data_IF_455665158196
#
_entry.id   IF_455665158196
#
_cell.length_a   1.000
_cell.length_b   1.000
_cell.length_c   1.000
_cell.angle_alpha   90.00
_cell.angle_beta   90.00
_cell.angle_gamma   90.00
#
_symmetry.space_group_name_H-M   'P 1'
#
loop_
_entity.id
_entity.type
_entity.pdbx_description
1 polymer ?
#
# COMPACT_ATOMS: atom_id res chain seq x y z
N UNK A 1 1.09 -18.36 -8.72
CA UNK A 1 -0.38 -17.90 -8.45
C UNK A 1 -0.33 -17.16 -7.16
N UNK A 2 -1.21 -15.65 -7.82
CA UNK A 2 -1.21 -14.88 -6.66
C UNK A 2 -2.91 -15.04 -5.73
N UNK A 3 -2.76 -14.53 -4.70
CA UNK A 3 -4.26 -14.50 -3.98
C UNK A 3 -5.01 -13.05 -4.33
N UNK A 4 -5.82 -13.33 -4.71
CA UNK A 4 -6.87 -11.93 -4.93
C UNK A 4 -7.60 -11.63 -3.88
N UNK A 5 -7.68 -10.12 -3.95
CA UNK A 5 -8.89 -9.77 -2.65
C UNK A 5 -9.50 -8.69 -3.27
N UNK A 6 -10.93 -8.41 -2.75
CA UNK A 6 -11.46 -7.25 -2.92
C UNK A 6 -12.55 -7.03 -1.87
N UNK A 7 -12.08 -5.74 -1.14
CA UNK A 7 -12.75 -5.22 0.14
C UNK A 7 -13.89 -4.05 -0.59
N UNK A 8 -14.81 -3.52 0.42
CA UNK A 8 -15.58 -2.68 -0.41
C UNK A 8 -15.72 -1.15 1.07
N UNK A 9 -15.85 -0.18 1.45
CA UNK A 9 -16.21 0.74 2.57
C UNK A 9 -16.97 1.56 1.98
N UNK A 10 -17.49 2.45 2.98
CA UNK A 10 -18.66 3.35 2.27
C UNK A 10 -18.45 4.49 3.06
N UNK A 11 -17.86 5.73 2.69
CA UNK A 11 -17.32 6.52 3.74
C UNK A 11 -18.41 7.77 3.71
N UNK A 12 -18.45 8.35 4.58
CA UNK A 12 -19.22 9.87 4.96
C UNK A 12 -18.15 11.07 4.51
N UNK A 13 -18.84 11.10 2.93
CA UNK A 13 -17.49 12.21 2.38
C UNK A 13 -18.88 13.24 1.35
N UNK A 14 -18.65 14.43 1.27
CA UNK A 14 -19.23 15.20 0.41
C UNK A 14 -18.64 15.04 -0.98
N UNK A 15 -17.52 14.78 -1.74
CA UNK A 15 -16.69 14.71 -2.74
C UNK A 15 -16.00 13.15 -2.75
N UNK A 16 -15.40 12.47 -3.66
CA UNK A 16 -14.36 11.82 -4.07
C UNK A 16 -13.46 12.43 -3.91
N UNK A 17 -13.12 13.44 -4.25
CA UNK A 17 -11.81 14.20 -3.87
C UNK A 17 -11.59 14.29 -2.42
N UNK A 18 -12.32 14.80 -1.66
CA UNK A 18 -12.27 14.61 -0.49
C UNK A 18 -11.45 13.42 0.30
N UNK A 19 -11.92 12.25 -0.96
CA UNK A 19 -11.19 11.17 -0.07
C UNK A 19 -9.72 10.47 -1.11
N UNK A 20 -10.07 11.20 -2.07
CA UNK A 20 -8.80 11.01 -2.80
C UNK A 20 -7.50 11.40 -2.51
N UNK A 21 -7.74 13.04 -1.39
CA UNK A 21 -6.41 13.80 -1.36
C UNK A 21 -5.82 13.09 0.44
N UNK A 22 -6.94 12.53 0.82
CA UNK A 22 -6.01 11.92 2.07
C UNK A 22 -5.23 11.06 1.84
N UNK A 23 -4.87 10.00 0.64
CA UNK A 23 -4.25 9.32 0.09
C UNK A 23 -2.41 9.74 -0.15
N UNK A 24 -2.72 11.52 0.48
CA UNK A 24 -1.32 12.10 -0.08
C UNK A 24 -0.95 12.94 1.08
N UNK A 25 -2.11 13.09 2.13
CA UNK A 25 -2.17 13.89 3.41
C UNK A 25 -1.33 13.01 4.48
N UNK A 26 -0.14 14.26 4.64
CA UNK A 26 1.21 13.64 5.69
C UNK A 26 0.51 13.12 7.31
N UNK A 27 -0.86 14.24 7.29
CA UNK A 27 -1.20 13.64 9.26
C UNK A 27 -2.04 12.39 8.85
N UNK A 28 -2.95 11.79 8.15
CA UNK A 28 -3.75 10.93 7.55
C UNK A 28 -2.63 9.93 7.14
N UNK A 29 -1.51 9.70 6.05
CA UNK A 29 -0.49 9.16 6.63
C UNK A 29 0.10 8.53 7.52
N UNK A 30 0.49 9.21 8.46
CA UNK A 30 1.54 8.72 9.79
C UNK A 30 0.36 8.62 10.73
N UNK A 31 -0.73 8.49 10.61
CA UNK A 31 -2.10 7.79 11.46
C UNK A 31 -2.16 6.41 10.80
N UNK A 32 -1.94 6.05 9.96
CA UNK A 32 -2.37 4.92 9.46
C UNK A 32 -0.95 4.15 9.57
N UNK A 33 0.32 5.07 9.34
CA UNK A 33 1.49 4.36 9.51
C UNK A 33 1.55 3.76 11.43
N UNK A 34 0.98 4.21 12.00
CA UNK A 34 0.95 3.92 13.48
C UNK A 34 -0.19 3.25 13.79
N UNK A 35 -1.47 3.19 12.79
CA UNK A 35 -1.82 1.45 13.45
C UNK A 35 -1.48 0.41 12.08
N UNK A 36 -0.79 0.91 11.29
CA UNK A 36 -0.22 -0.29 10.73
C UNK A 36 0.94 -0.76 11.30
N UNK A 37 1.73 -0.13 12.26
CA UNK A 37 3.21 -0.33 12.86
C UNK A 37 4.18 -0.18 12.05
N UNK A 38 4.04 1.01 11.52
CA UNK A 38 5.10 1.58 10.55
C UNK A 38 5.86 2.57 11.04
N UNK A 39 7.25 2.58 10.54
CA UNK A 39 7.63 3.84 10.86
C UNK A 39 8.90 4.40 9.63
N UNK A 40 9.67 5.61 9.73
CA UNK A 40 10.61 6.21 9.07
C UNK A 40 10.33 6.07 7.78
N UNK A 41 8.90 6.40 7.25
CA UNK A 41 8.13 6.89 6.29
C UNK A 41 9.12 8.16 5.15
N UNK A 42 9.80 7.69 4.10
CA UNK A 42 10.62 8.54 3.39
C UNK A 42 9.84 8.53 2.16
N UNK A 43 9.80 9.75 1.35
CA UNK A 43 9.40 10.00 0.14
C UNK A 43 10.96 9.53 -0.80
N UNK A 44 10.69 8.80 -1.50
CA UNK A 44 11.63 8.22 -2.92
C UNK A 44 11.65 9.19 -3.94
N UNK A 45 10.97 8.95 -4.71
CA UNK A 45 10.06 9.85 -6.15
C UNK A 45 8.73 10.75 -5.26
N UNK A 46 8.70 11.15 -5.89
CA UNK A 46 7.22 12.36 -5.90
C UNK A 46 7.46 13.12 -7.81
N UNK A 47 6.00 13.01 -8.45
CA UNK A 47 6.13 13.40 -9.76
C UNK A 47 4.52 13.66 -9.60
N UNK A 48 4.08 14.92 -10.62
CA UNK A 48 2.91 15.21 -10.67
C UNK A 48 3.05 15.61 -11.93
N UNK A 49 2.12 14.89 -13.04
CA UNK A 49 1.32 16.15 -14.11
C UNK A 49 0.30 16.46 -14.14
N UNK A 50 -0.17 17.03 -15.54
CA UNK A 50 -1.52 16.89 -16.05
C UNK A 50 -2.47 15.35 -15.73
N UNK A 51 -3.44 15.22 -14.61
CA UNK A 51 -4.08 14.27 -14.33
C UNK A 51 -3.68 12.80 -13.69
N UNK A 52 -2.48 13.19 -13.31
CA UNK A 52 -1.71 11.80 -12.61
C UNK A 52 -0.58 12.67 -11.60
N UNK A 53 -0.99 11.83 -10.62
CA UNK A 53 0.69 11.88 -9.19
C UNK A 53 0.74 10.76 -9.04
N UNK A 54 2.35 10.72 -9.06
CA UNK A 54 2.92 9.37 -8.77
C UNK A 54 3.65 9.60 -7.54
N UNK A 55 3.65 8.66 -6.30
CA UNK A 55 4.68 9.11 -5.15
C UNK A 55 5.06 7.40 -4.75
N UNK A 56 6.13 7.49 -4.64
CA UNK A 56 6.99 6.50 -4.20
C UNK A 56 7.59 6.72 -2.78
N UNK A 57 7.22 5.97 -1.60
CA UNK A 57 7.68 6.05 -0.17
C UNK A 57 8.24 4.42 0.09
N UNK A 58 9.58 4.71 0.83
CA UNK A 58 10.14 3.71 1.57
C UNK A 58 9.48 3.90 3.14
N UNK A 59 8.95 2.84 3.79
CA UNK A 59 8.99 2.88 4.47
C UNK A 59 9.00 1.25 5.57
N UNK A 60 9.35 1.30 7.07
CA UNK A 60 9.64 0.39 7.63
C UNK A 60 8.64 -0.04 8.74
N UNK A 61 8.75 -1.23 8.67
CA UNK A 61 7.75 -2.18 10.06
C UNK A 61 8.65 -1.53 11.08
N UNK A 62 7.57 -1.73 12.08
CA UNK A 62 8.31 -1.58 13.80
C UNK A 62 7.44 -3.06 14.14
N UNK A 63 6.66 -4.20 13.54
CA UNK A 63 6.98 -5.70 14.13
C UNK A 63 8.28 -6.32 13.98
N UNK A 64 8.44 -7.52 14.81
CA UNK A 64 9.51 -7.85 14.99
C UNK A 64 9.40 -9.24 14.36
N UNK A 65 11.09 -9.12 13.14
CA UNK A 65 10.99 -10.12 11.97
C UNK A 65 11.34 -11.45 12.96
N UNK A 66 10.19 -12.66 12.19
CA UNK A 66 10.27 -13.87 12.57
C UNK A 66 11.74 -14.38 12.43
N UNK A 67 12.17 -15.42 13.01
CA UNK A 67 13.25 -15.63 13.37
C UNK A 67 13.72 -16.62 11.84
N UNK A 68 13.19 -17.18 11.40
CA UNK A 68 13.55 -17.75 9.98
C UNK A 68 13.45 -16.94 9.12
N UNK A 69 12.32 -15.63 8.97
CA UNK A 69 12.78 -14.72 8.17
C UNK A 69 13.85 -13.91 8.12
N UNK A 70 14.76 -13.41 9.47
CA UNK A 70 16.48 -12.62 9.50
C UNK A 70 17.48 -12.50 9.06
N UNK A 71 17.28 -13.79 8.44
CA UNK A 71 18.79 -14.24 7.24
C UNK A 71 18.13 -13.45 5.90
N UNK A 72 16.81 -12.99 5.76
CA UNK A 72 16.64 -12.25 3.95
C UNK A 72 15.82 -11.11 4.10
N UNK A 73 16.44 -10.39 5.28
CA UNK A 73 16.00 -9.33 5.58
C UNK A 73 17.58 -7.98 5.97
N UNK A 74 18.09 -7.26 5.28
CA UNK A 74 19.21 -6.70 5.76
C UNK A 74 18.52 -5.59 6.87
N UNK A 75 19.40 -5.19 7.83
CA UNK A 75 19.33 -4.39 8.85
C UNK A 75 18.31 -3.94 10.06
N UNK A 76 18.14 -6.00 9.84
CA UNK A 76 17.07 -6.14 11.17
C UNK A 76 15.90 -5.82 11.37
N UNK A 77 15.05 -4.40 10.14
CA UNK A 77 13.49 -4.01 10.10
C UNK A 77 13.28 -4.50 8.49
N UNK A 78 11.76 -4.86 8.71
CA UNK A 78 11.29 -5.39 6.97
C UNK A 78 11.16 -4.17 6.70
N UNK A 79 11.39 -3.51 5.73
CA UNK A 79 11.01 -2.18 4.79
C UNK A 79 10.75 -2.65 3.86
N UNK A 80 9.54 -1.69 2.77
CA UNK A 80 8.65 -1.76 1.76
C UNK A 80 8.91 -0.98 0.94
N UNK A 81 8.84 -0.60 -0.19
CA UNK A 81 8.53 0.34 -1.13
C UNK A 81 7.41 0.34 -1.97
N UNK A 82 6.29 1.27 -1.41
CA UNK A 82 4.70 1.74 -1.69
C UNK A 82 4.73 2.75 -2.88
N UNK A 83 4.60 2.16 -3.90
CA UNK A 83 3.84 3.30 -5.06
C UNK A 83 2.52 3.42 -4.96
N UNK A 84 2.26 4.47 -5.19
CA UNK A 84 0.59 5.11 -5.13
C UNK A 84 0.93 6.23 -6.32
N UNK A 85 0.00 5.53 -7.07
CA UNK A 85 -0.25 6.21 -8.58
C UNK A 85 -2.06 7.10 -8.69
N UNK A 86 -2.27 7.75 -8.67
CA UNK A 86 -3.47 8.48 -9.12
C UNK A 86 -3.65 8.94 -10.21
N UNK A 87 -4.51 7.97 -10.79
CA UNK A 87 -5.02 8.64 -12.43
C UNK A 87 -6.59 8.85 -12.46
N UNK A 88 -6.62 10.07 -13.01
CA UNK A 88 -7.89 11.18 -12.91
C UNK A 88 -8.49 11.09 -11.93
N UNK A 89 -9.88 10.90 -11.64
CA UNK A 89 -10.63 11.73 -10.68
C UNK A 89 -11.04 10.89 -9.80
N UNK A 90 -10.86 9.52 -9.81
CA UNK A 90 -11.60 8.59 -9.20
C UNK A 90 -10.77 6.76 -8.58
N UNK A 91 -9.48 7.10 -9.62
CA UNK A 91 -8.81 5.71 -9.33
C UNK A 91 -7.25 5.87 -8.27
N UNK A 92 -7.06 5.03 -7.75
CA UNK A 92 -5.64 4.81 -6.96
C UNK A 92 -4.92 3.64 -7.15
N UNK A 93 -3.38 3.38 -8.44
CA UNK A 93 -2.85 2.46 -8.39
C UNK A 93 -1.93 2.43 -7.26
N UNK A 94 -2.20 1.09 -6.40
CA UNK A 94 -0.42 1.24 -5.72
C UNK A 94 -0.26 -0.45 -5.59
N UNK A 95 1.31 -0.65 -5.73
CA UNK A 95 2.42 -1.48 -5.87
C UNK A 95 3.07 -1.18 -4.47
N UNK A 96 3.10 -2.40 -3.61
CA UNK A 96 3.94 -2.41 -2.24
C UNK A 96 4.47 -3.61 -3.02
N UNK A 97 6.38 -3.43 -2.45
CA UNK A 97 7.24 -4.21 -2.39
C UNK A 97 8.12 -4.60 -1.08
N UNK A 98 7.81 -5.70 -0.51
CA UNK A 98 9.18 -5.81 0.69
C UNK A 98 10.28 -5.67 0.05
N UNK A 99 11.30 -5.26 0.53
CA UNK A 99 12.74 -5.50 0.28
C UNK A 99 13.28 -6.43 1.10
N UNK A 100 13.30 -7.44 0.53
CA UNK A 100 13.59 -8.67 0.82
C UNK A 100 14.59 -9.67 0.20
N UNK A 101 15.81 -9.90 0.82
CA UNK A 101 16.92 -10.79 -0.14
C UNK A 101 16.03 -12.24 -0.97
N UNK A 102 16.40 -11.97 -2.43
CA UNK A 102 15.98 -13.21 -3.36
C UNK A 102 14.56 -13.81 -2.86
N UNK A 103 13.59 -13.00 -3.02
CA UNK A 103 12.18 -13.31 -2.64
C UNK A 103 11.72 -12.01 -3.53
N UNK A 104 10.36 -12.68 -4.02
CA UNK A 104 9.43 -11.64 -4.75
C UNK A 104 8.20 -11.78 -4.14
N UNK A 105 7.88 -10.85 -3.24
CA UNK A 105 6.44 -10.42 -3.25
C UNK A 105 6.60 -9.46 -3.28
N UNK A 106 5.47 -9.04 -3.52
CA UNK A 106 4.40 -7.89 -4.15
C UNK A 106 3.21 -7.94 -4.39
N UNK A 107 2.88 -6.75 -3.71
CA UNK A 107 1.17 -6.75 -3.87
C UNK A 107 0.84 -5.85 -5.07
N UNK A 108 -0.14 -6.23 -5.81
CA UNK A 108 -0.81 -4.92 -7.05
C UNK A 108 -1.98 -4.75 -6.12
N UNK A 109 -2.74 -3.63 -6.20
CA UNK A 109 -3.51 -3.07 -5.58
C UNK A 109 -4.36 -1.60 -6.68
N UNK A 110 -5.82 -1.75 -6.47
CA UNK A 110 -6.48 -0.51 -7.04
C UNK A 110 -7.01 0.11 -6.01
N UNK A 111 -7.57 0.97 -5.60
CA UNK A 111 -8.35 2.06 -4.62
C UNK A 111 -9.59 2.75 -6.13
N UNK A 112 -10.85 2.11 -6.26
CA UNK A 112 -11.78 2.59 -6.90
C UNK A 112 -12.47 3.69 -6.31
N UNK A 113 -13.19 5.08 -6.30
CA UNK A 113 -13.62 5.52 -5.71
C UNK A 113 -15.06 5.65 -6.62
N UNK A 114 -16.35 5.85 -6.18
CA UNK A 114 -18.05 5.74 -6.80
C UNK A 114 -18.01 7.13 -5.58
N UNK A 115 -19.02 7.80 -6.37
CA UNK A 115 -20.38 8.30 -5.38
C UNK A 115 -21.66 7.81 -5.56
N UNK A 116 -21.99 7.63 -4.20
CA UNK A 116 -23.57 6.15 -4.41
C UNK A 116 -24.01 6.90 -3.54
N UNK A 117 -24.26 8.25 -3.09
CA UNK A 117 -25.53 8.85 -3.24
C UNK A 117 -25.25 10.46 -2.16
N UNK A 118 -25.64 11.38 -1.60
CA UNK A 118 -25.80 12.46 -0.92
C UNK A 118 -24.39 12.30 0.14
N UNK A 119 -23.47 12.86 0.12
CA UNK A 119 -22.72 13.05 1.06
C UNK A 119 -22.24 11.76 1.39
N UNK A 120 -21.91 10.43 0.19
CA UNK A 120 -21.43 9.23 0.42
C UNK A 120 -20.15 8.99 -0.74
N UNK A 121 -18.95 8.19 -0.43
CA UNK A 121 -18.47 7.71 -1.30
C UNK A 121 -17.94 6.57 -1.04
N UNK A 122 -17.99 5.52 -2.25
CA UNK A 122 -17.88 3.57 -1.94
C UNK A 122 -16.67 4.23 -2.50
N UNK A 123 -15.71 3.22 -1.55
CA UNK A 123 -14.25 2.54 -2.44
C UNK A 123 -14.46 1.36 -2.76
N UNK A 124 -13.79 1.02 -3.48
CA UNK A 124 -13.47 -0.56 -3.90
C UNK A 124 -12.03 -1.06 -3.33
N UNK A 125 -11.74 -1.58 -2.69
CA UNK A 125 -10.15 -1.78 -2.74
C UNK A 125 -10.11 -3.54 -3.26
N UNK A 126 -9.64 -3.98 -4.24
CA UNK A 126 -9.21 -4.89 -5.09
C UNK A 126 -7.78 -4.73 -5.08
N UNK A 127 -7.28 -6.40 -5.33
CA UNK A 127 -6.00 -6.73 -5.70
C UNK A 127 -5.40 -8.11 -5.85
N UNK A 128 -4.09 -8.39 -6.18
CA UNK A 128 -3.71 -9.72 -5.51
C UNK A 128 -2.21 -9.57 -4.99
N UNK A 129 -1.93 -10.78 -4.59
CA UNK A 129 -0.75 -10.48 -3.52
C UNK A 129 0.31 -11.73 -4.17
N UNK A 130 1.06 -11.33 -4.64
CA UNK A 130 2.10 -12.34 -4.84
C UNK A 130 2.99 -12.45 -4.20
N UNK A 131 3.03 -14.02 -3.78
CA UNK A 131 4.44 -14.45 -2.57
C UNK A 131 5.50 -15.44 -3.31
N UNK A 132 6.11 -15.31 -3.77
CA UNK A 132 7.20 -16.59 -3.95
C UNK A 132 8.39 -16.58 -3.42
N UNK A 133 8.11 -16.74 -2.28
CA UNK A 133 9.25 -17.35 -1.16
C UNK A 133 10.33 -18.37 -1.31
N UNK A 134 11.27 -18.70 -1.20
CA UNK A 134 11.71 -19.89 -1.76
C UNK A 134 11.98 -20.18 0.29
N UNK A 135 11.65 -20.99 0.67
CA UNK A 135 11.58 -21.49 2.01
C UNK A 135 12.85 -22.45 2.09
N UNK A 136 13.67 -22.95 2.58
CA UNK A 136 14.72 -23.98 3.14
C UNK A 136 13.42 -24.64 4.15
N UNK A 137 12.41 -25.21 3.88
CA UNK A 137 11.56 -26.01 4.65
C UNK A 137 10.02 -26.12 4.19
N UNK A 138 9.44 -25.57 3.44
CA UNK A 138 8.29 -25.41 2.68
C UNK A 138 7.50 -24.70 3.40
N UNK A 139 6.73 -23.98 2.53
CA UNK A 139 5.21 -22.88 2.73
C UNK A 139 5.24 -21.91 4.03
N UNK A 140 4.65 -20.99 3.73
CA UNK A 140 4.44 -19.98 4.85
C UNK A 140 2.55 -19.75 3.68
N UNK A 141 1.71 -19.78 4.57
CA UNK A 141 0.65 -19.82 4.13
C UNK A 141 0.09 -18.21 4.47
#
# INVERSE_FOLDING_TARGET
MGTQFKFENIYRAPAVADILEAYWDPDHLATQDKLANLCDREVVEDTETEGMRKTVWKVASTRPIPMIAKPFVSGGRLTYLESMIRRGDNLVESVVTPQILKGRVHLDSTYQLEKVGDNQVRRTYAGTIHANITLVGGRIE
#
